data_IF_363481452078
#
_entry.id   IF_363481452078
#
_cell.length_a   1.000
_cell.length_b   1.000
_cell.length_c   1.000
_cell.angle_alpha   90.00
_cell.angle_beta   90.00
_cell.angle_gamma   90.00
#
_symmetry.space_group_name_H-M   'P 1'
#
loop_
_entity.id
_entity.type
_entity.pdbx_description
1 polymer ?
#
# COMPACT_ATOMS: atom_id res chain seq x y z
N UNK A 1 5.32 16.00 -24.31
CA UNK A 1 5.10 16.24 -22.34
C UNK A 1 4.75 14.92 -21.48
N UNK A 2 3.73 13.87 -22.39
CA UNK A 2 3.25 12.96 -21.86
C UNK A 2 4.91 11.66 -21.47
N UNK A 3 5.78 11.98 -21.93
CA UNK A 3 6.67 10.50 -21.60
C UNK A 3 7.74 11.03 -20.22
N UNK A 4 7.44 12.45 -19.57
CA UNK A 4 8.34 12.59 -18.57
C UNK A 4 7.41 11.80 -17.58
N UNK A 5 5.91 12.00 -17.66
CA UNK A 5 4.99 11.34 -16.70
C UNK A 5 4.93 10.15 -16.46
N UNK A 6 5.03 9.16 -17.54
CA UNK A 6 5.23 7.85 -18.18
C UNK A 6 6.40 7.38 -17.53
N UNK A 7 7.65 7.86 -17.37
CA UNK A 7 9.21 7.63 -17.39
C UNK A 7 8.81 7.55 -15.61
N UNK A 8 8.56 8.95 -14.80
CA UNK A 8 8.31 9.03 -13.36
C UNK A 8 7.47 7.76 -12.69
N UNK A 9 6.59 7.68 -12.96
CA UNK A 9 5.22 6.46 -13.26
C UNK A 9 5.78 5.14 -12.76
N UNK A 10 6.87 4.54 -14.22
CA UNK A 10 7.72 3.50 -14.18
C UNK A 10 8.40 3.53 -13.52
N UNK A 11 9.06 4.39 -12.95
CA UNK A 11 10.67 4.56 -12.07
C UNK A 11 10.17 4.29 -10.76
N UNK A 12 8.93 4.94 -9.94
CA UNK A 12 8.29 4.89 -8.93
C UNK A 12 8.21 3.49 -8.53
N UNK A 13 7.61 3.05 -9.55
CA UNK A 13 7.06 1.21 -9.36
C UNK A 13 7.83 0.13 -9.72
N UNK A 14 8.65 0.57 -10.23
CA UNK A 14 9.88 -0.59 -11.30
C UNK A 14 11.42 -0.28 -11.00
N UNK A 15 11.30 1.22 -10.06
CA UNK A 15 12.79 1.31 -9.55
C UNK A 15 14.27 0.77 -9.03
N UNK A 16 14.13 -0.89 -9.48
CA UNK A 16 14.95 -1.42 -9.27
C UNK A 16 15.26 -2.93 -10.62
N UNK A 17 15.77 -2.37 -11.50
CA UNK A 17 17.01 -3.55 -11.93
C UNK A 17 16.52 -3.62 -13.81
N UNK A 18 16.91 -2.55 -14.15
CA UNK A 18 17.58 -2.50 -15.73
C UNK A 18 19.13 -2.52 -15.59
N UNK A 19 19.67 -3.78 -16.28
CA UNK A 19 20.85 -3.68 -16.76
C UNK A 19 21.04 -2.79 -18.33
N UNK A 20 22.23 -1.98 -17.78
CA UNK A 20 22.12 -1.28 -19.25
C UNK A 20 23.32 -2.17 -20.12
N UNK A 21 22.90 -1.86 -21.50
CA UNK A 21 23.40 -2.54 -22.76
C UNK A 21 22.67 -4.02 -23.23
N UNK A 22 21.44 -3.77 -23.75
CA UNK A 22 21.33 -4.86 -25.17
C UNK A 22 20.75 -3.79 -26.54
N UNK A 23 21.61 -4.75 -27.35
CA UNK A 23 21.99 -4.41 -29.04
C UNK A 23 20.17 -3.64 -29.54
N UNK A 24 20.26 -2.83 -30.02
CA UNK A 24 18.48 -2.80 -31.01
C UNK A 24 18.56 -3.99 -32.10
N UNK A 25 17.67 -4.61 -31.42
CA UNK A 25 17.66 -6.12 -32.14
C UNK A 25 15.65 -5.48 -33.04
N UNK A 26 15.39 -5.31 -34.00
CA UNK A 26 14.65 -4.85 -34.07
C UNK A 26 12.91 -5.17 -33.41
N UNK A 27 12.18 -4.37 -32.79
CA UNK A 27 11.41 -4.37 -31.65
C UNK A 27 10.05 -4.95 -32.16
N UNK A 28 10.12 -6.21 -32.12
CA UNK A 28 8.81 -6.86 -31.73
C UNK A 28 8.09 -5.90 -31.02
N UNK A 29 6.75 -6.01 -30.85
CA UNK A 29 6.25 -4.90 -29.65
C UNK A 29 6.31 -5.40 -28.34
N UNK A 30 6.90 -4.85 -27.14
CA UNK A 30 6.63 -5.55 -25.83
C UNK A 30 5.94 -6.31 -25.56
N UNK A 31 6.40 -7.61 -25.96
CA UNK A 31 5.44 -8.71 -25.31
C UNK A 31 5.42 -8.37 -23.47
N UNK A 32 3.69 -8.12 -23.42
CA UNK A 32 3.15 -7.78 -22.22
C UNK A 32 3.88 -8.69 -21.22
N UNK A 33 4.88 -8.37 -20.52
CA UNK A 33 5.40 -8.95 -19.28
C UNK A 33 5.19 -8.63 -17.83
N UNK A 34 4.77 -8.06 -17.88
CA UNK A 34 4.04 -7.54 -16.86
C UNK A 34 2.35 -7.58 -16.71
N UNK A 35 2.33 -8.43 -15.51
CA UNK A 35 0.69 -8.59 -15.50
C UNK A 35 0.00 -7.19 -15.03
N UNK A 36 0.32 -6.05 -15.37
CA UNK A 36 -0.26 -5.02 -15.43
C UNK A 36 -1.64 -4.56 -16.23
N UNK A 37 -2.50 -3.98 -15.99
CA UNK A 37 -3.42 -3.83 -17.09
C UNK A 37 -3.79 -2.35 -17.47
N UNK A 38 -3.66 -1.99 -18.83
CA UNK A 38 -2.97 -1.14 -19.62
C UNK A 38 -4.60 -0.20 -19.70
N UNK A 39 -4.53 0.80 -18.81
CA UNK A 39 -5.30 1.53 -18.18
C UNK A 39 -6.01 2.61 -19.64
N UNK A 40 -7.14 2.89 -19.93
CA UNK A 40 -7.87 3.37 -20.90
C UNK A 40 -8.27 5.05 -20.38
N UNK A 41 -8.61 5.90 -20.98
CA UNK A 41 -9.71 6.68 -20.64
C UNK A 41 -9.68 7.45 -19.35
N UNK A 42 -10.42 7.13 -18.46
CA UNK A 42 -10.98 8.00 -17.20
C UNK A 42 -9.51 7.15 -16.13
N UNK A 43 -9.32 6.13 -16.33
CA UNK A 43 -8.76 4.87 -15.52
C UNK A 43 -7.30 5.78 -15.33
N UNK A 44 -6.60 6.10 -16.52
CA UNK A 44 -5.31 5.92 -16.75
C UNK A 44 -5.09 7.68 -16.08
N UNK A 45 -5.68 8.72 -15.72
CA UNK A 45 -5.77 9.61 -14.91
C UNK A 45 -5.78 9.68 -13.77
N UNK A 46 -6.16 8.23 -13.20
CA UNK A 46 -6.41 7.87 -11.39
C UNK A 46 -4.88 7.71 -11.26
N UNK A 47 -3.65 6.64 -11.42
CA UNK A 47 -2.89 6.91 -10.80
C UNK A 47 -1.39 7.76 -11.23
N UNK A 48 -1.98 8.61 -12.32
CA UNK A 48 -0.95 10.02 -12.47
C UNK A 48 -1.69 11.31 -11.61
N UNK A 49 -2.67 11.44 -10.98
CA UNK A 49 -3.34 12.32 -10.25
C UNK A 49 -2.86 11.45 -9.00
N UNK A 50 -2.84 10.57 -8.46
CA UNK A 50 -2.45 10.06 -7.22
C UNK A 50 -0.83 10.03 -7.13
N UNK A 51 0.00 10.01 -8.25
CA UNK A 51 1.45 10.02 -8.02
C UNK A 51 1.94 11.34 -7.80
N UNK A 52 1.37 12.58 -8.80
CA UNK A 52 1.41 13.83 -8.29
C UNK A 52 0.88 14.80 -6.59
N UNK A 53 -0.04 13.84 -6.46
CA UNK A 53 -0.92 14.43 -5.06
C UNK A 53 0.27 13.75 -4.10
N UNK A 54 0.93 12.33 -3.71
CA UNK A 54 1.61 11.48 -3.34
C UNK A 54 3.02 12.58 -3.08
N UNK A 55 3.72 12.78 -4.31
CA UNK A 55 4.55 13.97 -4.23
C UNK A 55 4.99 15.02 -3.63
N UNK A 56 3.39 16.05 -3.35
CA UNK A 56 3.48 17.03 -3.42
C UNK A 56 3.10 16.83 -1.29
N UNK A 57 2.02 15.50 -1.09
CA UNK A 57 2.27 15.43 0.12
C UNK A 57 3.51 15.37 0.88
N UNK A 58 4.35 13.99 0.41
CA UNK A 58 5.85 14.15 0.48
C UNK A 58 7.03 15.28 0.58
N UNK A 59 6.64 16.49 -0.47
CA UNK A 59 7.56 17.28 -0.33
C UNK A 59 7.20 18.32 0.81
N UNK A 60 5.41 18.46 1.16
CA UNK A 60 4.65 19.49 2.86
C UNK A 60 5.40 18.60 3.16
N UNK A 61 5.73 17.17 4.06
CA UNK A 61 6.17 16.33 4.82
C UNK A 61 7.65 16.23 5.07
N UNK A 62 8.24 15.99 3.95
CA UNK A 62 9.88 16.44 4.06
C UNK A 62 10.81 17.78 4.54
N UNK A 63 10.15 18.97 4.13
CA UNK A 63 10.22 20.18 4.07
C UNK A 63 9.42 20.91 4.82
N UNK A 64 8.84 20.21 6.00
CA UNK A 64 7.91 20.61 6.64
C UNK A 64 7.38 22.52 6.10
N UNK A 65 6.53 21.70 5.30
CA UNK A 65 6.07 23.45 4.77
C UNK A 65 4.78 23.54 5.28
N UNK A 66 4.01 23.07 6.22
CA UNK A 66 2.53 22.99 6.74
C UNK A 66 1.56 23.60 5.88
N UNK A 67 1.88 23.64 4.50
CA UNK A 67 0.81 24.28 3.08
C UNK A 67 -0.54 23.47 3.10
N UNK A 68 -0.58 22.22 4.38
CA UNK A 68 -2.02 21.21 4.34
C UNK A 68 -1.95 20.94 5.73
N UNK A 69 -1.68 22.12 6.62
CA UNK A 69 -1.51 22.43 7.71
C UNK A 69 -2.42 21.76 8.88
N UNK A 70 -3.32 20.55 8.36
CA UNK A 70 -4.09 19.65 9.15
C UNK A 70 -3.66 18.67 9.27
N UNK A 71 -3.41 17.81 7.78
CA UNK A 71 -2.52 16.62 7.49
C UNK A 71 -1.62 16.08 7.76
N UNK A 72 -0.30 17.17 8.37
CA UNK A 72 1.01 16.34 8.86
C UNK A 72 1.18 16.58 10.24
N UNK A 73 0.15 16.72 10.72
CA UNK A 73 0.23 16.72 12.14
C UNK A 73 1.22 15.73 13.35
N UNK A 74 0.61 15.00 12.36
CA UNK A 74 1.40 13.34 12.90
C UNK A 74 2.12 12.62 12.10
N UNK A 75 3.24 12.34 12.60
CA UNK A 75 3.99 11.07 11.86
C UNK A 75 2.99 9.86 10.69
N UNK A 76 2.15 9.41 11.83
CA UNK A 76 1.34 8.32 11.50
C UNK A 76 0.63 8.30 10.47
N UNK A 77 0.28 9.68 10.31
CA UNK A 77 -0.82 10.53 9.64
C UNK A 77 -0.11 10.25 7.94
N UNK A 78 1.15 11.04 7.81
CA UNK A 78 1.66 10.83 6.66
C UNK A 78 1.41 9.71 5.93
N UNK A 79 2.03 8.12 7.10
CA UNK A 79 2.08 7.14 6.58
C UNK A 79 1.02 6.44 5.99
N UNK A 80 -0.59 6.77 6.80
CA UNK A 80 -1.90 6.46 6.25
C UNK A 80 -2.01 6.70 4.91
N UNK A 81 -1.80 8.36 4.92
CA UNK A 81 -1.72 9.19 3.36
C UNK A 81 -1.48 8.46 2.35
N UNK A 82 -0.04 7.88 2.40
CA UNK A 82 0.60 6.41 1.37
C UNK A 82 0.43 5.59 1.53
N UNK A 83 -0.43 4.69 2.40
CA UNK A 83 -1.24 3.38 1.99
C UNK A 83 -2.05 3.70 0.92
N UNK A 84 -3.24 5.00 1.67
CA UNK A 84 -4.47 5.44 1.12
C UNK A 84 -4.36 5.99 -0.01
N UNK A 85 -3.19 6.17 -0.80
CA UNK A 85 -2.91 6.72 -2.36
C UNK A 85 -2.43 5.62 -2.81
N UNK A 86 -1.58 4.84 -2.14
CA UNK A 86 -1.37 3.73 -3.23
C UNK A 86 -2.01 2.36 -2.93
N UNK A 87 -2.26 1.95 -2.18
CA UNK A 87 -2.91 0.21 -1.73
C UNK A 87 -4.25 0.35 -2.70
N UNK A 88 -5.17 1.40 -2.73
CA UNK A 88 -5.98 1.18 -3.45
C UNK A 88 -5.86 1.06 -5.42
N UNK A 89 -4.92 1.47 -5.51
CA UNK A 89 -4.26 1.55 -6.66
C UNK A 89 -4.13 -0.09 -7.43
N UNK A 90 -3.60 -0.36 -6.47
CA UNK A 90 -3.32 -2.22 -6.84
C UNK A 90 -4.42 -2.59 -7.32
N UNK A 91 -5.88 -2.65 -7.14
CA UNK A 91 -7.20 -2.67 -7.82
C UNK A 91 -7.21 -2.36 -9.53
N UNK A 92 -6.99 -1.58 -9.44
CA UNK A 92 -7.03 -0.57 -10.84
C UNK A 92 -5.52 -1.61 -11.63
N UNK A 93 -4.72 -1.36 -11.19
CA UNK A 93 -3.50 -1.69 -11.75
C UNK A 93 -3.54 -3.35 -12.32
N UNK A 94 -3.85 -3.96 -11.18
CA UNK A 94 -3.45 -5.77 -11.34
C UNK A 94 -4.87 -6.15 -11.01
N UNK A 95 -5.33 -7.03 -12.40
CA UNK A 95 -6.10 -7.88 -12.14
C UNK A 95 -6.38 -9.26 -11.71
N UNK A 96 -7.92 -8.99 -11.12
CA UNK A 96 -8.04 -10.25 -9.79
C UNK A 96 -7.80 -11.71 -10.36
N UNK A 97 -7.71 -11.66 -11.83
CA UNK A 97 -7.37 -12.81 -12.05
C UNK A 97 -6.81 -13.71 -13.84
N UNK A 98 -5.66 -13.93 -14.14
CA UNK A 98 -4.85 -14.19 -16.01
C UNK A 98 -6.26 -14.01 -16.99
N UNK A 99 -7.29 -14.00 -16.65
CA UNK A 99 -8.49 -13.97 -17.74
C UNK A 99 -9.39 -12.74 -17.20
N UNK A 100 -8.96 -12.03 -16.41
CA UNK A 100 -9.93 -10.55 -16.34
C UNK A 100 -9.36 -9.46 -17.29
N UNK A 101 -10.05 -8.71 -17.90
CA UNK A 101 -10.12 -7.99 -18.77
C UNK A 101 -8.88 -7.00 -18.24
N UNK A 102 -7.79 -6.70 -19.74
CA UNK A 102 -6.48 -5.30 -19.94
C UNK A 102 -6.76 -4.56 -19.61
N UNK A 103 -7.80 -3.85 -20.26
CA UNK A 103 -8.40 -2.91 -21.02
C UNK A 103 -8.86 -1.81 -19.70
N UNK A 104 -10.21 -2.87 -19.33
CA UNK A 104 -11.30 -2.09 -18.82
C UNK A 104 -10.92 -2.59 -17.39
N UNK A 105 -11.62 -1.97 -16.48
CA UNK A 105 -11.43 -2.15 -14.85
C UNK A 105 -12.89 -2.38 -14.94
N UNK A 106 -13.33 -3.47 -14.31
CA UNK A 106 -14.28 -4.32 -13.81
C UNK A 106 -15.20 -3.42 -12.74
N UNK A 107 -16.65 -3.64 -12.97
CA UNK A 107 -17.29 -2.60 -11.34
C UNK A 107 -16.39 -3.63 -9.89
N UNK A 108 -16.26 -4.70 -9.54
CA UNK A 108 -15.92 -5.16 -8.63
C UNK A 108 -14.46 -4.53 -8.14
N UNK A 109 -13.57 -4.01 -9.05
CA UNK A 109 -12.61 -3.78 -9.10
C UNK A 109 -12.63 -2.15 -8.80
N UNK A 110 -13.57 -1.48 -9.11
CA UNK A 110 -13.78 -0.26 -8.89
C UNK A 110 -14.49 -0.35 -6.98
N UNK A 111 -15.38 -1.25 -6.43
CA UNK A 111 -15.73 -1.15 -5.26
C UNK A 111 -14.85 -1.31 -4.65
N UNK A 112 -13.67 -2.51 -5.08
CA UNK A 112 -12.68 -2.41 -3.82
C UNK A 112 -11.34 -1.37 -4.13
N UNK A 113 -11.36 -0.62 -4.65
CA UNK A 113 -10.90 0.89 -5.14
C UNK A 113 -11.32 1.82 -3.74
N UNK A 114 -12.62 1.66 -3.96
CA UNK A 114 -13.40 2.52 -3.24
C UNK A 114 -13.33 2.21 -1.76
N UNK A 115 -13.64 0.64 -1.61
CA UNK A 115 -13.86 0.42 -0.08
C UNK A 115 -12.52 0.55 0.40
N UNK A 116 -11.42 -0.11 -0.48
CA UNK A 116 -9.96 0.25 0.30
C UNK A 116 -9.29 2.03 0.69
N UNK A 117 -9.85 2.65 -0.25
CA UNK A 117 -9.91 4.13 0.06
C UNK A 117 -10.91 4.68 0.92
N UNK A 118 -11.42 4.14 1.19
CA UNK A 118 -12.40 4.42 2.71
C UNK A 118 -11.82 3.75 3.61
N UNK A 119 -11.72 2.72 3.82
CA UNK A 119 -10.58 1.87 4.70
C UNK A 119 -9.37 2.62 5.10
N UNK A 120 -8.53 2.92 4.29
CA UNK A 120 -7.28 4.24 4.63
C UNK A 120 -8.02 5.45 5.14
N UNK A 121 -8.72 6.09 4.66
CA UNK A 121 -8.79 7.21 5.34
C UNK A 121 -9.67 7.17 6.09
N UNK A 122 -10.59 6.25 7.18
CA UNK A 122 -10.34 6.17 8.01
C UNK A 122 -9.38 6.30 9.19
N UNK A 123 -8.31 5.89 8.71
CA UNK A 123 -6.89 5.49 9.46
C UNK A 123 -6.41 7.21 9.28
N UNK A 124 -6.36 7.41 8.17
CA UNK A 124 -6.06 8.69 8.13
C UNK A 124 -6.81 9.56 9.12
N UNK A 125 -8.14 10.47 8.91
CA UNK A 125 -8.96 10.97 9.47
C UNK A 125 -8.85 10.41 11.03
N UNK A 126 -8.38 9.46 11.44
CA UNK A 126 -8.00 8.92 13.20
C UNK A 126 -7.16 8.90 13.46
N UNK A 127 -5.42 9.60 13.12
CA UNK A 127 -4.64 9.38 12.89
C UNK A 127 -3.91 9.75 14.26
N UNK A 128 -4.68 11.20 14.65
CA UNK A 128 -4.28 11.78 16.39
C UNK A 128 -4.54 10.66 17.38
N UNK A 129 -6.27 10.61 17.06
CA UNK A 129 -6.84 9.42 17.59
C UNK A 129 -6.07 8.00 18.52
N UNK A 130 -5.91 7.67 17.08
CA UNK A 130 -5.33 6.62 17.44
C UNK A 130 -4.04 6.83 18.26
N UNK A 131 -2.96 7.75 18.12
CA UNK A 131 -1.95 8.14 19.19
C UNK A 131 -2.65 8.89 20.32
N UNK A 132 -3.08 9.46 20.27
CA UNK A 132 -3.77 10.13 21.86
C UNK A 132 -4.25 9.39 22.80
N UNK A 133 -5.62 8.70 21.78
CA UNK A 133 -6.19 7.62 23.01
C UNK A 133 -5.20 5.87 23.38
N UNK A 134 -3.83 5.55 22.19
CA UNK A 134 -3.47 4.49 22.54
C UNK A 134 -4.46 3.58 22.20
N UNK A 135 -5.06 3.83 20.85
CA UNK A 135 -5.51 2.59 20.13
C UNK A 135 -5.08 1.39 19.47
N UNK A 136 -3.67 0.71 19.34
CA UNK A 136 -2.50 0.55 19.49
C UNK A 136 -2.62 -0.59 20.67
N UNK A 137 -3.45 -0.54 21.57
CA UNK A 137 -3.41 -1.13 23.40
C UNK A 137 -5.35 -1.49 23.04
N UNK A 138 -6.18 -0.66 23.01
CA UNK A 138 -7.43 -0.53 23.47
C UNK A 138 -8.14 0.47 22.37
N UNK A 139 -8.42 -0.74 21.39
CA UNK A 139 -9.48 0.61 20.30
C UNK A 139 -10.70 0.05 20.51
N UNK A 140 -11.78 1.36 19.87
CA UNK A 140 -13.16 0.82 19.68
C UNK A 140 -13.77 -0.23 18.83
N UNK A 141 -14.96 -1.03 19.05
CA UNK A 141 -15.52 -2.06 18.55
C UNK A 141 -14.91 -1.70 16.64
N UNK A 142 -15.38 -0.31 16.36
CA UNK A 142 -15.77 -0.48 15.15
C UNK A 142 -14.33 -0.01 14.36
N UNK A 143 -13.15 0.31 15.55
CA UNK A 143 -11.80 0.44 14.75
C UNK A 143 -11.43 -1.26 15.04
N UNK A 144 -11.18 -1.51 15.11
CA UNK A 144 -11.13 -2.94 15.36
C UNK A 144 -11.63 -4.06 14.09
N UNK A 145 -12.98 -3.74 14.19
CA UNK A 145 -13.93 -3.80 12.45
C UNK A 145 -12.83 -3.28 11.18
N UNK A 146 -12.32 -2.16 11.14
CA UNK A 146 -11.87 -1.55 9.70
C UNK A 146 -10.53 -2.16 9.56
N UNK A 147 -9.90 -2.76 11.15
CA UNK A 147 -8.41 -3.03 11.22
C UNK A 147 -8.86 -4.16 10.33
N UNK A 148 -9.61 -5.44 10.50
CA UNK A 148 -9.52 -6.30 9.61
C UNK A 148 -10.23 -6.07 8.15
N UNK A 149 -10.66 -5.78 8.00
CA UNK A 149 -11.02 -4.78 6.51
C UNK A 149 -9.59 -4.13 5.74
N UNK A 150 -8.66 -3.79 6.33
CA UNK A 150 -7.34 -3.08 5.57
C UNK A 150 -6.69 -4.33 5.58
N UNK A 151 -6.06 -4.98 6.88
CA UNK A 151 -5.65 -6.75 6.67
C UNK A 151 -5.65 -7.33 5.75
N UNK A 152 -7.80 -7.87 5.64
CA UNK A 152 -8.03 -8.65 4.01
C UNK A 152 -7.58 -7.58 2.81
N UNK A 153 -7.54 -6.60 2.65
CA UNK A 153 -7.45 -5.39 1.45
C UNK A 153 -6.08 -5.56 0.99
N UNK A 154 -4.83 -5.56 2.39
CA UNK A 154 -3.24 -5.94 1.98
C UNK A 154 -3.14 -7.51 1.75
N UNK A 155 -4.08 -8.20 1.99
CA UNK A 155 -3.52 -9.69 1.52
C UNK A 155 -3.97 -9.63 0.11
N UNK A 156 -5.11 -9.35 -0.45
CA UNK A 156 -5.42 -9.76 -1.51
C UNK A 156 -4.99 -8.72 -2.62
N UNK A 157 -4.30 -7.45 -2.24
CA UNK A 157 -3.55 -6.86 -2.98
C UNK A 157 -2.64 -7.72 -2.92
N UNK A 158 -1.62 -8.04 -2.48
CA UNK A 158 -0.72 -8.65 -1.97
C UNK A 158 -0.65 -9.92 -3.36
N UNK A 159 -1.58 -10.38 -2.96
CA UNK A 159 -2.13 -11.67 -4.07
C UNK A 159 -2.55 -11.35 -5.54
N UNK A 160 -2.64 -10.16 -5.70
CA UNK A 160 -2.48 -9.64 -6.89
C UNK A 160 -1.41 -9.16 -7.40
N UNK A 161 -0.61 -8.92 -6.55
CA UNK A 161 0.53 -8.01 -7.32
C UNK A 161 1.70 -9.06 -7.14
N UNK A 162 2.05 -9.61 -6.17
CA UNK A 162 3.33 -10.82 -6.03
C UNK A 162 2.78 -12.25 -5.78
N UNK A 163 1.13 -12.37 -6.54
CA UNK A 163 0.56 -13.65 -7.05
C UNK A 163 0.44 -14.62 -5.92
N UNK A 164 -0.28 -15.62 -5.60
CA UNK A 164 -0.82 -16.31 -4.61
C UNK A 164 0.20 -17.39 -3.82
N UNK A 165 1.50 -17.36 -4.11
CA UNK A 165 2.46 -18.60 -2.92
C UNK A 165 3.14 -16.95 -1.73
N UNK A 166 3.18 -15.89 -2.70
CA UNK A 166 3.34 -14.54 -1.64
C UNK A 166 2.60 -14.18 -0.91
N UNK A 167 1.07 -14.03 -1.04
CA UNK A 167 0.28 -13.64 -0.87
C UNK A 167 0.03 -14.74 1.02
N UNK A 168 0.21 -16.07 0.55
CA UNK A 168 -0.07 -17.14 1.56
C UNK A 168 1.23 -17.26 2.77
N UNK A 169 2.27 -16.48 2.08
CA UNK A 169 3.30 -16.48 3.14
C UNK A 169 3.02 -15.33 3.65
N UNK A 170 2.49 -14.05 3.62
CA UNK A 170 2.40 -13.17 4.43
C UNK A 170 1.53 -12.84 5.12
N UNK A 171 0.35 -13.70 4.52
CA UNK A 171 -1.05 -13.74 4.96
C UNK A 171 -0.32 -14.91 6.51
N UNK A 172 0.04 -15.70 6.50
CA UNK A 172 0.67 -17.02 7.77
C UNK A 172 1.67 -16.03 8.03
N UNK A 173 2.75 -15.24 7.82
CA UNK A 173 3.69 -14.21 8.92
C UNK A 173 2.64 -13.08 9.29
N UNK A 174 1.71 -12.37 8.82
CA UNK A 174 1.13 -11.77 9.73
C UNK A 174 0.01 -12.74 11.00
N UNK A 175 -0.50 -13.52 10.60
CA UNK A 175 -1.11 -14.40 11.75
C UNK A 175 0.37 -15.00 12.87
N UNK A 176 1.34 -14.59 12.61
CA UNK A 176 2.42 -15.12 13.64
C UNK A 176 1.98 -14.85 15.10
N UNK A 177 1.77 -13.93 15.83
CA UNK A 177 1.42 -13.11 17.20
C UNK A 177 0.51 -13.89 17.66
N UNK A 178 -0.81 -15.03 16.84
CA UNK A 178 -1.55 -15.94 17.24
C UNK A 178 -1.32 -16.82 18.10
N UNK A 179 -0.13 -17.36 17.27
CA UNK A 179 0.84 -18.75 17.92
C UNK A 179 1.87 -18.94 18.05
N UNK A 180 2.42 -17.40 18.46
CA UNK A 180 3.79 -17.38 18.63
C UNK A 180 4.43 -18.17 20.38
N UNK A 181 3.55 -18.58 20.95
CA UNK A 181 3.80 -19.08 22.11
C UNK A 181 4.06 -20.79 21.73
N UNK A 182 3.59 -21.07 20.30
CA UNK A 182 3.64 -22.98 19.58
C UNK A 182 5.23 -22.83 19.04
N UNK A 183 5.79 -21.78 18.66
CA UNK A 183 6.95 -21.65 17.76
C UNK A 183 8.13 -21.60 18.65
N UNK A 184 8.97 -22.69 18.74
CA UNK A 184 10.23 -23.05 19.76
C UNK A 184 11.30 -22.27 19.58
N UNK A 185 12.40 -21.58 20.07
CA UNK A 185 13.05 -21.13 20.04
C UNK A 185 13.19 -19.37 20.02
N UNK A 186 14.24 -18.92 19.61
CA UNK A 186 14.30 -17.08 19.92
C UNK A 186 13.19 -16.50 19.54
N UNK A 187 12.17 -17.01 18.58
CA UNK A 187 11.35 -16.50 18.02
C UNK A 187 9.97 -16.56 18.87
N UNK A 188 10.11 -17.11 20.13
CA UNK A 188 8.90 -17.51 20.77
C UNK A 188 8.46 -16.33 21.21
N UNK A 189 6.92 -15.99 21.38
CA UNK A 189 6.35 -14.54 21.81
C UNK A 189 5.26 -15.10 22.78
N UNK A 190 4.45 -14.09 23.54
CA UNK A 190 2.92 -14.81 24.11
C UNK A 190 2.18 -14.30 22.74
N UNK A 191 1.55 -15.05 23.08
CA UNK A 191 0.28 -15.08 21.86
C UNK A 191 -0.55 -14.02 21.81
N UNK A 192 -0.83 -13.26 21.36
CA UNK A 192 -2.13 -12.34 20.76
C UNK A 192 -3.44 -12.93 20.50
N UNK A 193 -4.38 -12.16 20.52
CA UNK A 193 -5.82 -12.37 20.32
C UNK A 193 -5.91 -12.13 18.92
N UNK A 194 -6.72 -12.73 18.08
CA UNK A 194 -6.82 -12.04 16.45
C UNK A 194 -6.87 -10.67 16.04
N UNK A 195 -8.00 -9.94 17.33
CA UNK A 195 -8.68 -8.83 17.51
C UNK A 195 -7.02 -8.05 17.68
N UNK A 196 -6.55 -8.50 18.57
CA UNK A 196 -5.50 -7.40 18.66
C UNK A 196 -4.37 -7.54 17.81
N UNK A 197 -4.27 -8.82 17.13
CA UNK A 197 -3.31 -8.56 15.85
C UNK A 197 -3.63 -8.35 15.06
N UNK A 198 -4.69 -7.97 14.68
CA UNK A 198 -5.23 -7.19 14.02
C UNK A 198 -5.26 -5.51 13.89
N UNK A 199 -5.15 -5.26 15.11
CA UNK A 199 -4.86 -3.83 16.03
C UNK A 199 -3.78 -3.39 15.65
N UNK A 200 -2.62 -4.08 16.47
CA UNK A 200 -1.37 -3.63 16.00
C UNK A 200 -0.89 -3.49 14.34
N UNK A 201 -1.32 -4.47 13.91
CA UNK A 201 -0.83 -4.47 12.24
C UNK A 201 -1.45 -2.97 11.62
N UNK A 202 -2.30 -2.94 11.71
CA UNK A 202 -2.85 -1.63 11.39
C UNK A 202 -2.66 -0.46 12.48
N UNK A 203 -1.91 -0.43 13.68
CA UNK A 203 -1.77 0.86 14.45
C UNK A 203 -0.84 1.32 15.24
N UNK A 204 0.02 0.09 15.00
CA UNK A 204 0.87 -0.15 16.06
C UNK A 204 2.34 1.06 14.83
N UNK A 205 2.69 1.27 15.79
CA UNK A 205 4.06 2.46 14.97
C UNK A 205 5.69 1.13 15.22
N UNK A 206 5.35 0.21 15.66
CA UNK A 206 6.33 -1.22 15.87
C UNK A 206 5.97 -2.26 14.57
N UNK A 207 4.64 -1.52 13.78
CA UNK A 207 4.49 -2.64 12.60
C UNK A 207 4.43 -2.59 11.27
N UNK A 208 3.70 -2.52 10.52
CA UNK A 208 4.20 -2.42 9.20
C UNK A 208 3.81 -0.71 8.74
N UNK A 209 2.70 -0.16 9.40
CA UNK A 209 2.62 1.12 9.66
C UNK A 209 3.81 2.41 10.18
N UNK A 210 4.79 1.71 10.89
CA UNK A 210 5.82 2.27 11.35
C UNK A 210 6.82 2.14 10.74
N UNK A 211 7.76 1.45 11.43
CA UNK A 211 9.41 1.31 11.44
C UNK A 211 9.76 1.20 9.27
N UNK A 212 8.85 -0.51 8.71
CA UNK A 212 9.19 -0.45 7.76
C UNK A 212 8.16 0.77 6.23
N UNK A 213 7.72 1.00 6.88
CA UNK A 213 6.77 1.69 6.01
C UNK A 213 7.55 3.53 6.12
N UNK A 214 8.30 3.84 7.32
CA UNK A 214 9.36 5.09 7.39
C UNK A 214 10.27 4.91 6.78
N UNK A 215 11.09 3.94 6.32
CA UNK A 215 12.47 3.52 5.06
C UNK A 215 11.49 3.42 4.27
N UNK A 216 10.72 3.02 4.05
CA UNK A 216 10.17 3.08 2.47
C UNK A 216 9.80 4.31 2.04
N UNK A 217 9.20 5.74 2.85
CA UNK A 217 9.04 6.35 2.57
C UNK A 217 10.48 7.72 2.61
N UNK A 218 11.33 7.04 3.57
CA UNK A 218 12.43 7.89 3.42
C UNK A 218 13.64 7.87 2.38
N UNK A 219 13.82 6.80 2.27
CA UNK A 219 14.77 6.11 1.17
C UNK A 219 13.93 6.04 0.13
N UNK A 220 12.87 5.62 -0.27
CA UNK A 220 12.26 5.53 -1.83
C UNK A 220 11.61 7.07 -2.44
N UNK A 221 11.07 7.53 -1.51
CA UNK A 221 10.38 8.57 -1.71
C UNK A 221 11.13 9.67 -1.39
N UNK A 222 12.24 9.73 -0.24
CA UNK A 222 12.97 10.64 -0.19
C UNK A 222 14.40 10.87 -1.20
N UNK A 223 14.59 9.94 -1.64
CA UNK A 223 15.59 9.98 -2.90
C UNK A 223 14.96 10.33 -4.55
N UNK A 224 14.09 9.98 -4.35
CA UNK A 224 13.32 10.57 -6.10
C UNK A 224 12.89 12.02 -6.08
#
# INVERSE_FOLDING_TARGET
PDLLLDHLFVHFYFGAVLPMNVPQETASPPENISGIRQLTGFWLWVPRVATVVMTLITIDYLFNLQLIGFITQVESQFFYMVVALMLPLVYVLWPMNKHASRTQVPWYDVLLFLATAGICGFFVYNAEQILDRGWEYEAPQYAMVVSFMLWATIVEAVRRAGGLPIAIIVGIASLYPIFADLVPGPIQGFPSSPTQTAIYHAMSRESIMGIPLQAFANLVIGFL
#
